data_IF_244140771467
#
_entry.id   IF_244140771467
#
_cell.length_a   1.000
_cell.length_b   1.000
_cell.length_c   1.000
_cell.angle_alpha   90.00
_cell.angle_beta   90.00
_cell.angle_gamma   90.00
#
_symmetry.space_group_name_H-M   'P 1'
#
loop_
_entity.id
_entity.type
_entity.pdbx_description
1 polymer ?
#
# COMPACT_ATOMS: atom_id res chain seq x y z
N UNK A 1 32.57 2.78 17.90
CA UNK A 1 33.54 1.61 17.76
C UNK A 1 33.12 0.44 17.07
N UNK A 2 31.89 -0.02 18.02
CA UNK A 2 31.56 -1.32 17.31
C UNK A 2 31.25 -1.71 15.91
N UNK A 3 30.18 -0.46 15.92
CA UNK A 3 29.84 -0.41 13.92
C UNK A 3 30.79 -0.44 12.78
N UNK A 4 31.27 0.28 13.30
CA UNK A 4 32.42 0.93 12.35
C UNK A 4 33.22 -0.87 11.84
N UNK A 5 34.17 -1.30 13.19
CA UNK A 5 34.58 -2.75 13.08
C UNK A 5 33.76 -3.47 12.15
N UNK A 6 32.37 -3.90 12.65
CA UNK A 6 31.45 -5.00 11.92
C UNK A 6 31.41 -4.60 10.19
N UNK A 7 31.07 -3.41 10.12
CA UNK A 7 31.32 -3.32 8.20
C UNK A 7 32.61 -3.80 7.75
N UNK A 8 34.02 -3.43 8.46
CA UNK A 8 35.02 -3.47 7.77
C UNK A 8 35.15 -5.53 7.98
N UNK A 9 34.96 -5.71 9.04
CA UNK A 9 35.18 -7.51 9.05
C UNK A 9 33.59 -7.96 7.96
N UNK A 10 33.15 -7.38 7.85
CA UNK A 10 31.32 -8.38 7.04
C UNK A 10 31.79 -8.67 5.62
N UNK A 11 31.97 -10.02 5.66
CA UNK A 11 32.24 -10.62 3.95
C UNK A 11 30.85 -10.61 3.27
N UNK A 12 31.68 -10.75 1.83
CA UNK A 12 29.54 -10.96 0.73
C UNK A 12 29.05 -11.85 1.45
N UNK A 13 29.66 -12.85 1.83
CA UNK A 13 28.22 -14.25 2.51
C UNK A 13 27.43 -14.18 3.63
N UNK A 14 28.44 -13.45 4.13
CA UNK A 14 27.73 -13.07 6.10
C UNK A 14 26.42 -12.53 6.12
N UNK A 15 25.45 -13.43 6.67
CA UNK A 15 24.10 -13.23 7.12
C UNK A 15 24.25 -11.85 7.84
N UNK A 16 23.05 -10.87 7.95
CA UNK A 16 22.47 -10.00 8.87
C UNK A 16 23.68 -8.80 8.52
N UNK A 17 23.98 -8.18 7.30
CA UNK A 17 24.86 -7.61 6.88
C UNK A 17 24.81 -5.96 7.28
N UNK A 18 25.66 -5.22 7.98
CA UNK A 18 25.16 -3.46 8.28
C UNK A 18 25.34 -2.64 6.95
N UNK A 19 24.15 -2.51 6.41
CA UNK A 19 24.32 -1.53 5.25
C UNK A 19 23.76 -0.13 5.09
N UNK A 20 24.15 0.30 6.34
CA UNK A 20 23.89 1.28 7.05
C UNK A 20 24.38 2.05 8.35
N UNK A 21 25.78 2.86 8.06
CA UNK A 21 25.92 3.44 9.72
C UNK A 21 25.14 3.55 10.71
N UNK A 22 24.30 4.80 9.76
CA UNK A 22 23.37 5.28 10.99
C UNK A 22 22.15 5.08 10.83
N UNK A 23 21.50 3.57 10.48
CA UNK A 23 20.57 3.38 10.05
C UNK A 23 20.57 1.36 10.17
N UNK A 24 21.42 0.96 11.26
CA UNK A 24 21.49 -0.36 11.67
C UNK A 24 20.84 -1.42 11.23
N UNK A 25 19.21 -1.14 11.36
CA UNK A 25 17.88 -2.00 11.06
C UNK A 25 17.62 -1.95 9.62
N UNK A 26 18.59 -0.93 8.28
CA UNK A 26 18.01 -1.32 7.07
C UNK A 26 18.59 -2.77 6.72
N UNK A 27 17.43 -3.51 5.87
CA UNK A 27 17.41 -4.40 5.08
C UNK A 27 17.82 -4.04 3.76
N UNK A 28 18.26 -5.51 2.86
CA UNK A 28 18.44 -5.85 1.77
C UNK A 28 17.55 -6.14 0.93
N UNK A 29 16.48 -5.84 0.16
CA UNK A 29 15.40 -6.79 -0.21
C UNK A 29 15.22 -6.93 -1.81
N UNK A 30 15.84 -8.25 -2.16
CA UNK A 30 15.65 -8.54 -3.40
C UNK A 30 14.51 -8.45 -4.27
N UNK A 31 14.32 -7.58 -5.24
CA UNK A 31 13.16 -6.91 -6.20
C UNK A 31 13.09 -8.32 -7.05
N UNK A 32 13.98 -9.06 -7.86
CA UNK A 32 13.69 -9.84 -8.71
C UNK A 32 13.86 -9.05 -10.61
N UNK A 33 14.50 -7.58 -10.14
CA UNK A 33 14.38 -7.06 -11.24
C UNK A 33 15.99 -6.67 -12.08
N UNK A 34 16.00 -7.07 -13.06
CA UNK A 34 17.55 -6.78 -13.86
C UNK A 34 18.25 -5.94 -13.67
N UNK A 35 17.60 -4.50 -13.84
CA UNK A 35 17.97 -3.41 -13.61
C UNK A 35 18.00 -2.38 -12.33
N UNK A 36 17.40 -3.20 -11.33
CA UNK A 36 17.49 -2.83 -10.18
C UNK A 36 17.29 -4.03 -8.97
N UNK A 37 18.67 -4.73 -9.23
CA UNK A 37 17.94 -5.84 -8.20
C UNK A 37 17.75 -6.05 -6.78
N UNK A 38 17.89 -5.13 -6.33
CA UNK A 38 18.15 -4.49 -4.66
C UNK A 38 17.22 -3.37 -4.29
N UNK A 39 16.72 -3.02 -2.99
CA UNK A 39 16.04 -1.89 -1.88
C UNK A 39 16.67 -2.20 -1.29
N UNK A 40 16.78 -1.30 -0.63
CA UNK A 40 17.44 -0.72 0.80
C UNK A 40 16.04 -0.39 1.86
N UNK A 41 16.09 -1.00 2.67
CA UNK A 41 14.76 -0.42 3.43
C UNK A 41 14.14 -1.51 4.64
N UNK A 42 13.01 -1.20 4.73
CA UNK A 42 12.31 -1.97 5.97
C UNK A 42 10.85 -2.53 4.40
N UNK A 43 10.25 -4.05 4.57
CA UNK A 43 8.97 -4.35 3.87
C UNK A 43 8.25 -3.60 4.74
N UNK A 44 7.42 -3.20 3.66
CA UNK A 44 5.98 -2.46 4.29
C UNK A 44 4.62 -3.42 3.66
N UNK A 45 3.68 -3.83 4.46
CA UNK A 45 2.42 -4.23 4.06
C UNK A 45 1.64 -3.16 3.79
N UNK A 46 0.59 -3.26 2.72
CA UNK A 46 0.14 -2.17 1.91
C UNK A 46 -1.44 -3.36 1.95
N UNK A 47 -2.63 -3.00 2.82
CA UNK A 47 -4.00 -3.86 2.62
C UNK A 47 -5.28 -2.43 1.73
N UNK A 48 -5.64 -2.22 1.18
CA UNK A 48 -6.62 -1.72 0.78
C UNK A 48 -7.81 -1.96 0.32
N UNK A 49 -8.70 -1.15 0.09
CA UNK A 49 -10.42 -1.28 0.00
C UNK A 49 -10.18 -1.82 -1.69
N UNK A 50 -11.07 -3.07 -2.17
CA UNK A 50 -11.13 -3.56 -3.51
C UNK A 50 -12.19 -2.55 -4.33
N UNK A 51 -13.26 -1.60 -3.77
CA UNK A 51 -13.56 -0.79 -4.87
C UNK A 51 -13.18 0.39 -4.75
N UNK A 52 -12.54 1.35 -3.94
CA UNK A 52 -12.26 2.73 -3.36
C UNK A 52 -10.74 2.91 -3.75
N UNK A 53 -9.99 1.81 -3.08
CA UNK A 53 -8.28 1.99 -2.75
C UNK A 53 -8.19 2.84 -1.43
N UNK A 54 -8.78 2.89 -0.81
CA UNK A 54 -8.84 3.53 0.78
C UNK A 54 -7.54 2.33 1.12
N UNK A 55 -5.90 2.94 1.95
CA UNK A 55 -5.81 1.94 2.58
C UNK A 55 -6.59 2.08 4.07
N UNK A 56 -6.30 0.60 4.56
CA UNK A 56 -6.94 0.13 5.54
C UNK A 56 -5.75 -0.45 6.37
N UNK A 57 -4.84 -0.65 5.90
CA UNK A 57 -3.95 -1.11 6.73
C UNK A 57 -2.54 -0.94 6.05
N UNK A 58 -1.50 -0.49 6.82
CA UNK A 58 -0.03 -0.19 6.45
C UNK A 58 0.56 -0.29 7.60
N UNK A 59 1.70 -1.14 7.29
CA UNK A 59 2.58 -2.41 8.72
C UNK A 59 3.63 -1.81 8.09
N UNK A 60 4.93 -1.74 8.70
CA UNK A 60 6.33 -2.34 8.60
C UNK A 60 6.66 -3.42 8.82
N UNK A 61 7.31 -4.45 7.98
CA UNK A 61 7.66 -5.89 8.65
C UNK A 61 9.23 -6.26 8.42
N UNK A 62 9.96 -5.72 9.57
CA UNK A 62 11.52 -5.83 10.25
C UNK A 62 11.19 -7.75 9.73
N UNK A 63 12.98 -7.87 10.06
CA UNK A 63 13.26 -9.23 9.62
C UNK A 63 13.58 -9.75 8.07
N UNK A 64 12.72 -8.98 7.37
CA UNK A 64 12.49 -9.33 5.60
C UNK A 64 11.96 -10.59 5.62
N UNK A 65 10.92 -10.33 6.29
CA UNK A 65 10.19 -11.83 6.72
C UNK A 65 9.19 -12.29 4.91
N UNK A 66 9.11 -13.39 4.47
CA UNK A 66 8.62 -13.90 3.03
C UNK A 66 7.04 -13.15 3.29
N UNK A 67 7.26 -12.54 2.27
CA UNK A 67 5.41 -11.98 2.06
C UNK A 67 4.39 -12.64 2.54
N UNK A 68 4.17 -13.88 2.02
CA UNK A 68 3.48 -15.11 2.70
C UNK A 68 3.15 -14.84 4.57
N UNK A 69 3.94 -14.94 5.34
CA UNK A 69 4.00 -15.13 6.54
C UNK A 69 3.32 -13.67 7.19
N UNK A 70 3.38 -12.89 6.12
CA UNK A 70 2.62 -11.09 6.64
C UNK A 70 1.45 -11.67 6.39
N UNK A 71 1.01 -12.16 5.82
CA UNK A 71 -0.66 -12.07 5.40
C UNK A 71 -1.47 -12.07 6.61
N UNK A 72 -1.26 -13.02 7.54
CA UNK A 72 -1.93 -12.89 8.78
C UNK A 72 -2.40 -11.40 9.84
N UNK A 73 -0.85 -11.09 9.89
CA UNK A 73 -1.04 -9.61 10.17
C UNK A 73 -1.34 -8.75 9.62
N UNK A 74 -1.16 -8.70 8.45
CA UNK A 74 -1.72 -7.78 7.32
C UNK A 74 -3.58 -7.72 7.71
N UNK A 75 -4.06 -8.48 7.63
CA UNK A 75 -5.44 -8.49 7.74
C UNK A 75 -6.47 -8.57 8.64
N UNK A 76 -5.19 -8.50 10.25
CA UNK A 76 -5.25 -8.41 11.47
C UNK A 76 -5.63 -6.76 11.38
N UNK A 77 -4.56 -5.80 11.20
CA UNK A 77 -4.54 -4.73 11.30
C UNK A 77 -5.49 -3.78 10.58
N UNK A 78 -5.61 -4.39 9.17
CA UNK A 78 -6.62 -3.91 8.40
C UNK A 78 -8.05 -4.46 8.85
N UNK A 79 -8.49 -5.18 9.84
CA UNK A 79 -9.52 -5.36 10.54
C UNK A 79 -10.20 -4.59 11.48
N UNK A 80 -8.65 -4.63 12.81
CA UNK A 80 -8.69 -3.54 13.44
C UNK A 80 -8.90 -2.06 13.12
N UNK A 81 -8.54 -1.31 11.85
CA UNK A 81 -8.98 -0.26 11.23
C UNK A 81 -10.17 -0.12 10.56
N UNK A 82 -10.47 -1.12 10.10
CA UNK A 82 -12.14 -0.94 9.68
C UNK A 82 -13.06 -1.84 10.74
N UNK A 83 -12.60 -1.35 12.07
CA UNK A 83 -13.78 -2.11 13.32
C UNK A 83 -14.72 -3.64 12.65
N UNK A 84 -14.26 -4.17 11.74
CA UNK A 84 -14.90 -5.18 11.08
C UNK A 84 -13.73 -6.35 10.69
N UNK A 85 -14.05 -7.62 11.15
CA UNK A 85 -13.44 -8.55 10.40
C UNK A 85 -13.38 -9.09 8.91
N UNK A 86 -12.06 -9.29 8.16
CA UNK A 86 -11.85 -8.91 7.12
C UNK A 86 -12.40 -10.28 6.66
N UNK A 87 -13.30 -10.93 5.69
CA UNK A 87 -13.93 -11.85 5.28
C UNK A 87 -13.61 -12.28 3.77
N UNK A 88 -13.53 -11.17 3.25
CA UNK A 88 -12.87 -11.64 1.41
C UNK A 88 -11.37 -10.73 1.48
N UNK A 89 -10.39 -11.36 0.72
CA UNK A 89 -8.57 -10.59 0.52
C UNK A 89 -8.39 -10.96 -0.41
N UNK A 90 -8.37 -10.36 -1.37
CA UNK A 90 -7.54 -10.34 -2.68
C UNK A 90 -5.90 -10.35 -2.59
N UNK A 91 -5.18 -11.53 -2.95
CA UNK A 91 -3.70 -11.38 -2.63
C UNK A 91 -2.94 -11.45 -3.44
N UNK A 92 -1.75 -10.75 -3.77
CA UNK A 92 -0.47 -11.03 -4.82
C UNK A 92 -0.13 -12.40 -4.87
N UNK A 93 0.46 -12.38 -6.64
CA UNK A 93 1.19 -13.82 -6.72
C UNK A 93 2.26 -13.78 -5.37
N UNK A 94 2.82 -12.96 -4.83
CA UNK A 94 3.98 -13.17 -3.75
C UNK A 94 3.51 -13.72 -2.54
N UNK A 95 2.07 -13.65 -2.50
CA UNK A 95 1.69 -14.56 -1.24
C UNK A 95 1.35 -15.88 -1.47
N UNK A 96 1.69 -16.62 -1.95
CA UNK A 96 1.76 -18.24 -2.82
C UNK A 96 1.18 -18.82 -1.37
N UNK A 97 0.12 -20.04 -1.48
CA UNK A 97 0.92 -21.06 -0.58
C UNK A 97 -0.19 -21.03 0.92
N UNK A 98 -0.54 -19.40 0.65
CA UNK A 98 -1.10 -19.27 2.48
C UNK A 98 -2.45 -19.49 2.19
N UNK A 99 -2.92 -19.72 3.17
CA UNK A 99 -3.98 -19.48 3.58
C UNK A 99 -4.46 -19.23 5.54
N UNK A 100 -5.06 -18.51 5.13
CA UNK A 100 -5.88 -17.82 6.83
C UNK A 100 -7.29 -18.54 7.42
N UNK A 101 -7.50 -18.66 8.36
CA UNK A 101 -8.92 -19.54 8.75
C UNK A 101 -10.13 -18.57 8.66
N UNK A 102 -11.32 -18.49 8.20
CA UNK A 102 -12.36 -17.57 8.15
C UNK A 102 -11.87 -16.47 6.82
N UNK A 103 -11.24 -16.44 6.46
CA UNK A 103 -10.68 -15.32 5.28
C UNK A 103 -10.76 -16.16 3.85
N UNK A 104 -11.63 -15.14 2.95
CA UNK A 104 -11.60 -16.02 1.44
C UNK A 104 -10.43 -15.58 0.38
N UNK A 105 -9.75 -15.91 0.27
CA UNK A 105 -8.52 -15.70 -0.68
C UNK A 105 -8.73 -15.60 -1.99
N UNK A 106 -8.72 -14.51 -2.31
CA UNK A 106 -8.73 -14.03 -4.18
C UNK A 106 -7.82 -14.17 -4.57
N UNK A 107 -7.05 -15.34 -5.32
CA UNK A 107 -6.11 -15.40 -6.20
C UNK A 107 -6.01 -14.95 -7.61
N UNK A 108 -4.87 -14.54 -7.99
CA UNK A 108 -4.56 -14.43 -9.85
C UNK A 108 -4.84 -16.32 -10.62
N UNK A 109 -5.34 -16.09 -11.18
CA UNK A 109 -5.82 -17.12 -12.25
C UNK A 109 -6.54 -17.83 -12.13
N UNK A 110 -7.19 -17.77 -10.94
CA UNK A 110 -8.40 -18.41 -10.26
C UNK A 110 -9.61 -18.88 -11.44
N UNK A 111 -9.48 -19.98 -12.46
CA UNK A 111 -10.70 -20.07 -13.58
C UNK A 111 -11.61 -20.68 -13.17
N UNK A 112 -11.82 -22.06 -12.32
CA UNK A 112 -12.74 -22.58 -11.82
C UNK A 112 -13.84 -22.30 -10.78
N UNK A 113 -15.26 -22.41 -11.06
CA UNK A 113 -15.87 -21.92 -9.75
C UNK A 113 -16.40 -20.53 -9.73
N UNK A 114 -16.07 -19.66 -10.54
CA UNK A 114 -16.39 -18.26 -10.43
C UNK A 114 -17.30 -17.57 -10.73
N UNK A 115 -18.37 -17.27 -9.68
CA UNK A 115 -19.53 -16.32 -10.02
C UNK A 115 -18.98 -15.02 -10.69
N UNK A 116 -19.58 -14.24 -11.47
CA UNK A 116 -18.81 -12.66 -12.11
C UNK A 116 -18.75 -12.54 -11.31
N UNK A 117 -19.11 -11.77 -9.95
CA UNK A 117 -18.83 -10.72 -8.85
C UNK A 117 -17.48 -10.72 -8.67
N UNK A 118 -16.75 -12.45 -8.20
CA UNK A 118 -15.53 -12.97 -8.05
C UNK A 118 -14.67 -12.57 -9.28
N UNK A 119 -15.33 -12.45 -10.18
CA UNK A 119 -14.23 -12.31 -11.36
C UNK A 119 -13.99 -11.11 -11.56
N UNK A 120 -14.51 -10.25 -11.31
CA UNK A 120 -14.43 -8.49 -11.13
C UNK A 120 -13.98 -8.14 -10.06
N UNK A 121 -13.84 -9.48 -8.90
CA UNK A 121 -13.10 -8.19 -7.75
C UNK A 121 -11.42 -9.38 -7.90
N UNK A 122 -11.00 -10.55 -8.72
CA UNK A 122 -9.61 -10.67 -8.87
C UNK A 122 -9.07 -9.77 -9.91
N UNK A 123 -9.96 -9.42 -10.55
CA UNK A 123 -9.57 -8.31 -11.85
C UNK A 123 -9.00 -6.92 -11.35
N UNK A 124 -10.15 -6.25 -9.94
CA UNK A 124 -9.93 -5.48 -9.37
C UNK A 124 -8.79 -5.29 -8.95
N UNK A 125 -8.42 -6.54 -8.09
CA UNK A 125 -7.16 -6.81 -7.27
C UNK A 125 -5.72 -6.08 -7.87
N UNK A 126 -5.71 -6.11 -9.51
CA UNK A 126 -4.96 -5.55 -9.85
C UNK A 126 -4.31 -4.20 -9.46
N UNK A 127 -5.15 -3.35 -9.34
CA UNK A 127 -5.17 -1.55 -8.92
C UNK A 127 -4.29 -1.53 -7.36
N UNK A 128 -4.38 -2.68 -6.88
CA UNK A 128 -3.00 -2.67 -5.79
C UNK A 128 -1.39 -2.01 -6.16
N UNK A 129 -1.04 -2.14 -7.41
CA UNK A 129 0.42 -2.17 -8.16
C UNK A 129 0.20 -0.97 -8.55
N UNK A 130 -0.89 0.12 -9.09
CA UNK A 130 -0.83 1.50 -9.28
C UNK A 130 -0.80 2.56 -8.41
N UNK A 131 -1.56 1.87 -7.19
CA UNK A 131 -1.66 2.16 -5.51
C UNK A 131 -0.32 2.46 -5.32
N UNK A 132 0.21 1.57 -4.93
CA UNK A 132 1.56 1.35 -4.20
C UNK A 132 2.48 2.39 -4.93
N UNK A 133 2.28 2.10 -6.57
CA UNK A 133 3.06 3.56 -7.04
C UNK A 133 2.97 4.41 -6.98
N UNK A 134 2.00 4.76 -6.78
CA UNK A 134 1.60 5.97 -6.35
C UNK A 134 2.23 6.33 -4.68
N UNK A 135 2.24 5.81 -4.06
CA UNK A 135 2.52 6.15 -2.74
C UNK A 135 4.27 6.21 -2.51
N UNK A 136 4.70 5.32 -3.52
CA UNK A 136 5.90 5.54 -4.00
C UNK A 136 6.61 6.74 -4.40
N UNK A 137 6.31 6.92 -5.36
CA UNK A 137 6.17 7.84 -6.07
C UNK A 137 5.74 9.58 -6.03
N UNK A 138 4.85 9.94 -5.03
CA UNK A 138 4.07 11.19 -4.53
C UNK A 138 3.53 11.37 -3.34
N UNK A 139 3.67 9.61 -2.53
CA UNK A 139 3.50 9.86 -1.67
C UNK A 139 4.52 9.58 -0.59
N UNK A 140 5.74 9.69 -0.69
CA UNK A 140 6.57 9.48 0.30
C UNK A 140 7.10 7.77 0.35
N UNK A 141 6.69 7.12 0.19
CA UNK A 141 6.74 5.52 0.50
C UNK A 141 8.29 5.04 0.15
N UNK A 142 8.38 5.63 -0.92
CA UNK A 142 9.80 4.70 -1.52
C UNK A 142 11.00 5.42 -0.79
N UNK A 143 11.31 6.62 0.28
CA UNK A 143 11.89 6.65 1.29
C UNK A 143 11.31 6.99 2.75
N UNK A 144 12.41 6.43 3.59
CA UNK A 144 11.55 6.69 4.78
C UNK A 144 12.98 7.86 5.06
N UNK A 145 12.73 8.86 6.52
CA UNK A 145 12.94 10.36 6.74
C UNK A 145 13.12 9.83 8.11
N UNK A 146 12.40 8.91 8.95
CA UNK A 146 12.45 8.57 10.27
C UNK A 146 13.67 7.93 10.65
N UNK A 147 13.96 7.92 11.09
CA UNK A 147 15.18 6.96 12.17
C UNK A 147 14.27 5.85 12.89
N UNK A 148 15.06 4.74 13.17
CA UNK A 148 14.54 3.56 13.56
C UNK A 148 13.12 2.69 13.13
N UNK A 149 13.21 1.69 13.58
CA UNK A 149 11.89 0.98 13.37
C UNK A 149 10.55 1.22 13.73
N UNK A 150 10.89 1.88 14.76
CA UNK A 150 9.38 2.93 15.05
C UNK A 150 9.29 4.18 13.86
N UNK A 151 10.25 4.75 13.54
CA UNK A 151 10.41 5.53 12.31
C UNK A 151 9.36 4.86 11.18
N UNK A 152 9.79 3.51 10.96
CA UNK A 152 9.70 2.54 9.76
C UNK A 152 8.10 2.80 9.73
N UNK A 153 7.88 2.02 11.08
CA UNK A 153 6.49 2.17 11.32
C UNK A 153 5.07 3.33 11.36
N UNK A 154 5.77 4.52 11.69
CA UNK A 154 5.30 5.86 11.63
C UNK A 154 5.21 6.21 10.69
N UNK A 155 6.19 5.99 9.62
CA UNK A 155 6.16 6.61 8.41
C UNK A 155 5.08 6.01 7.07
N UNK A 156 5.42 4.44 7.51
CA UNK A 156 4.19 3.48 6.43
C UNK A 156 2.76 3.99 6.95
N UNK A 157 2.37 4.49 8.06
CA UNK A 157 1.29 4.46 8.53
C UNK A 157 1.17 6.22 8.08
N UNK A 158 1.85 7.00 8.35
CA UNK A 158 1.63 8.39 7.38
C UNK A 158 1.26 8.50 5.95
N UNK A 159 2.00 7.62 5.43
CA UNK A 159 2.15 7.39 4.08
C UNK A 159 0.51 6.34 3.61
N UNK A 160 0.35 5.85 3.91
CA UNK A 160 -1.20 5.67 3.80
C UNK A 160 -2.27 6.30 4.15
N UNK A 161 -2.17 6.96 4.97
CA UNK A 161 -3.25 8.13 5.61
C UNK A 161 -2.98 9.05 4.38
N UNK A 162 -1.90 9.61 4.18
CA UNK A 162 -1.78 10.93 2.81
C UNK A 162 -2.43 10.09 1.83
N UNK A 163 -2.16 8.70 1.34
CA UNK A 163 -3.04 8.35 0.30
C UNK A 163 -4.51 8.80 0.04
N UNK A 164 -5.32 8.46 1.38
CA UNK A 164 -6.42 8.28 1.51
C UNK A 164 -6.62 9.45 1.78
N UNK A 165 -6.21 10.61 2.34
CA UNK A 165 -6.19 12.25 2.04
C UNK A 165 -6.29 12.56 0.50
N UNK A 166 -5.09 12.28 -0.31
CA UNK A 166 -5.40 12.35 -1.64
C UNK A 166 -6.97 11.84 -2.41
N UNK A 167 -6.97 10.79 -1.95
CA UNK A 167 -8.44 10.51 -2.67
C UNK A 167 -9.64 11.02 -2.13
N UNK A 168 -9.64 11.67 -0.77
CA UNK A 168 -10.66 11.83 -0.50
C UNK A 168 -10.43 13.98 -1.39
N UNK A 169 -9.65 14.42 -1.19
CA UNK A 169 -9.16 15.62 -2.32
C UNK A 169 -9.86 15.99 -3.14
N UNK A 170 -9.37 14.69 -3.85
CA UNK A 170 -9.93 14.29 -5.49
C UNK A 170 -10.76 13.91 -6.00
N UNK A 171 -11.53 13.90 -5.03
CA UNK A 171 -13.33 13.53 -4.61
C UNK A 171 -13.93 15.13 -4.08
N UNK A 172 -13.76 15.72 -3.47
CA UNK A 172 -14.16 17.18 -3.03
C UNK A 172 -13.85 17.73 -4.01
N UNK A 173 -12.51 18.24 -4.62
CA UNK A 173 -12.66 18.79 -5.91
C UNK A 173 -13.25 18.80 -7.33
N UNK A 174 -13.61 17.38 -7.30
CA UNK A 174 -14.79 16.78 -8.02
C UNK A 174 -16.59 17.89 -7.97
N UNK A 175 -16.62 17.26 -6.80
CA UNK A 175 -18.04 17.95 -6.29
C UNK A 175 -18.16 19.15 -6.15
N UNK A 176 -16.74 19.83 -5.80
CA UNK A 176 -16.81 21.43 -6.23
C UNK A 176 -17.08 22.38 -7.17
N UNK A 177 -16.42 21.53 -8.69
CA UNK A 177 -16.31 21.73 -9.98
C UNK A 177 -17.83 21.66 -10.26
N UNK A 178 -18.66 20.54 -9.84
CA UNK A 178 -19.77 20.22 -10.63
C UNK A 178 -20.91 21.25 -9.41
N UNK A 179 -20.76 21.77 -8.36
CA UNK A 179 -21.22 22.75 -7.88
C UNK A 179 -21.66 23.98 -8.39
N UNK A 180 -20.39 24.12 -8.86
CA UNK A 180 -19.89 25.40 -9.76
C UNK A 180 -20.62 24.79 -11.41
N UNK A 181 -19.99 24.33 -11.81
CA UNK A 181 -20.94 24.05 -13.09
C UNK A 181 -22.62 24.23 -13.13
N UNK A 182 -22.98 23.77 -11.88
CA UNK A 182 -24.26 23.73 -12.13
C UNK A 182 -24.70 25.59 -11.83
N UNK A 183 -24.26 25.81 -10.58
CA UNK A 183 -24.45 27.73 -10.47
C UNK A 183 -24.05 28.36 -11.21
N UNK A 184 -23.04 28.21 -12.11
CA UNK A 184 -22.95 28.79 -13.62
C UNK A 184 -24.39 28.95 -14.54
N UNK A 185 -24.95 27.14 -14.60
CA UNK A 185 -25.58 27.33 -15.47
C UNK A 185 -26.85 27.84 -15.02
N UNK A 186 -27.24 27.96 -13.54
CA UNK A 186 -28.75 28.80 -13.08
C UNK A 186 -28.50 30.02 -13.48
N UNK A 187 -27.07 30.62 -13.06
CA UNK A 187 -27.07 32.26 -13.40
C UNK A 187 -27.49 32.78 -14.67
N UNK A 188 -26.66 31.63 -15.67
CA UNK A 188 -27.29 31.68 -16.95
C UNK A 188 -28.57 32.14 -17.59
N UNK A 189 -29.27 30.54 -16.90
CA UNK A 189 -31.15 30.96 -17.17
C UNK A 189 -31.97 31.72 -16.70
N UNK A 190 -31.11 32.64 -15.30
CA UNK A 190 -32.17 33.62 -14.94
C UNK A 190 -32.09 35.17 -15.45
N UNK A 191 -30.83 35.25 -16.58
CA UNK A 191 -30.04 36.32 -17.22
C UNK A 191 -30.48 36.18 -18.45
N UNK A 192 -31.55 34.97 -19.07
CA UNK A 192 -31.72 35.14 -19.97
C UNK A 192 -33.13 34.60 -19.94
N UNK A 193 -34.57 34.94 -19.22
CA UNK A 193 -35.68 35.10 -18.98
C UNK A 193 -35.84 36.26 -19.67
N UNK A 194 -36.79 35.82 -20.73
CA UNK A 194 -36.92 37.81 -21.08
C UNK A 194 -38.49 38.00 -20.77
N UNK A 195 -38.36 39.08 -20.28
CA UNK A 195 -39.50 40.06 -19.22
C UNK A 195 -40.73 40.01 -20.71
N UNK A 196 -41.78 39.46 -20.23
CA UNK A 196 -42.99 39.47 -21.28
C UNK A 196 -43.88 40.84 -21.19
#
# INVERSE_FOLDING_TARGET
MARTKRILDQRPKDKNKLYALHAPEVECISKGKSRTPYEFGVKVSIATTLKKGFVVGARSMPGNPYDGHTLAEALEQAGIIAENPITTAGIDRGYRGVEVPGVRILRSGQRRGLTRGLKVMIKRRSAIEPMIGHMKADGKLGRNWFKSALGDAVHAVLCGAGHNIRLLLRRLRRFCALILALASRGFAAITFSPSL
#
